data_IF_221065284703
#
_entry.id   IF_221065284703
#
_cell.length_a   1.000
_cell.length_b   1.000
_cell.length_c   1.000
_cell.angle_alpha   90.00
_cell.angle_beta   90.00
_cell.angle_gamma   90.00
#
_symmetry.space_group_name_H-M   'P 1'
#
loop_
_entity.id
_entity.type
_entity.pdbx_description
1 polymer ?
#
# COMPACT_ATOMS: atom_id res chain seq x y z
N UNK A 1 9.59 -18.25 60.07
CA UNK A 1 9.83 -18.60 58.74
C UNK A 1 9.13 -17.47 57.72
N UNK A 2 10.15 -17.70 56.90
CA UNK A 2 9.56 -16.54 56.02
C UNK A 2 8.29 -16.79 55.06
N UNK A 3 7.36 -15.57 55.13
CA UNK A 3 6.69 -15.32 53.93
C UNK A 3 7.29 -14.44 52.67
N UNK A 4 7.45 -15.46 52.02
CA UNK A 4 8.26 -15.13 50.60
C UNK A 4 7.64 -13.57 49.79
N UNK A 5 7.91 -13.12 49.30
CA UNK A 5 7.76 -12.00 48.76
C UNK A 5 8.44 -12.29 47.09
N UNK A 6 7.75 -12.41 45.74
CA UNK A 6 8.12 -12.57 44.61
C UNK A 6 6.96 -12.03 44.00
N UNK A 7 7.03 -11.18 42.99
CA UNK A 7 7.98 -10.14 42.57
C UNK A 7 7.33 -9.31 41.66
N UNK A 8 7.38 -7.61 41.89
CA UNK A 8 7.35 -6.52 41.08
C UNK A 8 7.90 -6.79 39.92
N UNK A 9 7.21 -7.23 38.67
CA UNK A 9 7.34 -7.10 37.67
C UNK A 9 8.02 -5.70 37.34
N UNK A 10 9.29 -5.27 36.84
CA UNK A 10 9.52 -3.86 36.55
C UNK A 10 8.86 -3.71 35.17
N UNK A 11 7.54 -3.13 35.12
CA UNK A 11 7.13 -2.66 33.75
C UNK A 11 7.96 -1.36 33.97
N UNK A 12 8.99 -0.89 33.25
CA UNK A 12 9.44 0.29 32.45
C UNK A 12 8.31 0.77 31.81
N UNK A 13 7.59 1.85 32.58
CA UNK A 13 6.74 2.67 31.87
C UNK A 13 7.46 3.93 30.93
N UNK A 14 7.40 3.76 30.16
CA UNK A 14 8.06 4.87 28.82
C UNK A 14 6.82 5.58 29.04
N UNK A 15 7.28 6.91 30.11
CA UNK A 15 5.98 7.89 29.24
C UNK A 15 6.42 8.88 28.66
N UNK A 16 5.08 9.01 27.76
CA UNK A 16 5.35 10.46 26.73
C UNK A 16 5.43 11.73 27.47
N UNK A 17 5.23 11.52 28.69
CA UNK A 17 5.12 12.71 29.33
C UNK A 17 6.61 13.35 29.96
N UNK A 18 7.95 13.10 29.36
CA UNK A 18 9.03 13.10 29.05
C UNK A 18 9.28 13.71 28.39
N UNK A 19 8.78 13.89 26.75
CA UNK A 19 9.15 14.02 25.64
C UNK A 19 8.95 15.60 25.93
N UNK A 20 9.97 16.71 25.21
CA UNK A 20 9.70 17.99 25.56
C UNK A 20 8.15 18.34 24.64
N UNK A 21 7.96 19.46 24.78
CA UNK A 21 6.22 19.37 24.85
C UNK A 21 5.44 19.11 23.12
N UNK A 22 4.95 18.21 23.13
CA UNK A 22 4.65 17.37 22.19
C UNK A 22 3.62 18.45 21.65
N UNK A 23 4.25 18.66 19.95
CA UNK A 23 3.66 19.69 18.79
C UNK A 23 3.27 18.98 17.48
N UNK A 24 3.31 17.60 17.33
CA UNK A 24 2.80 16.93 16.43
C UNK A 24 2.33 15.49 16.48
N UNK A 25 2.14 14.63 15.86
CA UNK A 25 2.31 13.26 15.37
C UNK A 25 1.60 12.78 14.36
N UNK A 26 2.42 12.51 13.55
CA UNK A 26 1.90 11.13 12.46
C UNK A 26 1.76 9.75 12.51
N UNK A 27 0.49 10.07 11.87
CA UNK A 27 -0.13 8.69 12.05
C UNK A 27 0.43 7.42 10.36
N UNK A 28 0.46 7.04 9.76
CA UNK A 28 0.60 5.96 8.98
C UNK A 28 -1.23 5.81 8.84
N UNK A 29 -1.79 5.34 7.20
CA UNK A 29 -2.90 5.41 6.65
C UNK A 29 -3.24 3.67 6.85
N UNK A 30 -2.23 2.88 6.35
CA UNK A 30 -2.93 1.34 6.08
C UNK A 30 -2.52 0.91 7.67
N UNK A 31 -2.78 0.28 8.02
CA UNK A 31 -2.64 -0.92 9.37
C UNK A 31 -2.00 -0.12 10.87
N UNK A 32 -2.34 1.59 10.07
CA UNK A 32 -2.72 1.81 11.52
C UNK A 32 -4.19 2.88 11.88
N UNK A 33 -4.32 3.50 10.66
CA UNK A 33 -5.43 4.48 10.82
C UNK A 33 -6.59 3.50 10.25
N UNK A 34 -6.14 2.71 8.97
CA UNK A 34 -7.81 1.93 8.66
C UNK A 34 -6.65 0.70 8.68
N UNK A 35 -8.03 -0.49 8.35
CA UNK A 35 -7.54 -1.99 8.64
C UNK A 35 -7.71 -2.30 7.49
N UNK A 36 -6.73 -2.22 5.92
CA UNK A 36 -6.87 -2.38 4.80
C UNK A 36 -6.72 -3.89 4.52
N UNK A 37 -5.54 -4.59 4.85
CA UNK A 37 -5.58 -5.92 4.98
C UNK A 37 -6.16 -6.80 4.29
N UNK A 38 -7.13 -6.68 5.09
CA UNK A 38 -8.32 -8.15 3.96
C UNK A 38 -8.65 -7.55 2.52
N UNK A 39 -8.65 -6.15 2.38
CA UNK A 39 -8.60 -6.04 0.66
C UNK A 39 -7.54 -6.76 0.07
N UNK A 40 -5.84 -5.37 0.54
CA UNK A 40 -5.11 -6.07 0.00
C UNK A 40 -4.22 -7.19 -0.21
N UNK A 41 -5.01 -8.70 0.85
CA UNK A 41 -4.77 -9.95 0.60
C UNK A 41 -6.21 -10.34 -0.62
N UNK A 42 -7.36 -9.89 -0.86
CA UNK A 42 -8.11 -10.13 -1.99
C UNK A 42 -7.05 -9.83 -3.35
N UNK A 43 -6.65 -8.76 -3.48
CA UNK A 43 -5.55 -8.22 -4.32
C UNK A 43 -4.13 -8.32 -4.64
N UNK A 44 -3.72 -8.98 -3.83
CA UNK A 44 -2.57 -9.93 -3.30
C UNK A 44 -2.89 -11.07 -4.12
N UNK A 45 -3.90 -11.66 -3.13
CA UNK A 45 -4.48 -13.44 -4.11
C UNK A 45 -4.52 -13.59 -5.38
N UNK A 46 -5.19 -12.45 -5.82
CA UNK A 46 -5.62 -12.35 -7.43
C UNK A 46 -4.59 -12.13 -8.04
N UNK A 47 -3.67 -11.38 -8.15
CA UNK A 47 -2.37 -10.73 -8.63
C UNK A 47 -1.39 -12.24 -8.66
N UNK A 48 -0.91 -12.54 -7.81
CA UNK A 48 -0.04 -13.98 -7.22
C UNK A 48 -0.60 -15.17 -7.96
N UNK A 49 -2.37 -15.38 -8.55
CA UNK A 49 -2.69 -16.21 -8.94
C UNK A 49 -2.45 -15.53 -10.68
N UNK A 50 -2.81 -14.80 -11.12
CA UNK A 50 -2.55 -14.47 -12.56
C UNK A 50 -1.25 -15.01 -13.17
N UNK A 51 -0.36 -14.38 -11.67
CA UNK A 51 1.62 -14.44 -12.78
C UNK A 51 1.90 -16.50 -12.47
N UNK A 52 1.02 -16.99 -11.83
CA UNK A 52 1.21 -18.21 -11.80
C UNK A 52 2.28 -18.83 -10.12
N UNK A 53 2.31 -17.71 -9.53
CA UNK A 53 3.04 -17.78 -7.98
C UNK A 53 2.39 -19.20 -7.70
N UNK A 54 3.25 -19.72 -6.47
CA UNK A 54 3.10 -20.83 -6.04
C UNK A 54 1.78 -22.27 -6.71
N UNK A 55 2.50 -21.78 -8.17
CA UNK A 55 2.19 -22.88 -9.22
C UNK A 55 0.66 -22.82 -9.24
N UNK A 56 0.03 -21.81 -9.33
CA UNK A 56 -1.33 -21.29 -9.38
C UNK A 56 -2.12 -21.49 -8.19
N UNK A 57 -1.88 -22.19 -7.32
CA UNK A 57 -2.13 -21.97 -5.92
C UNK A 57 -2.67 -20.57 -5.31
N UNK A 58 -3.53 -20.56 -5.30
CA UNK A 58 -3.89 -19.14 -4.37
C UNK A 58 -3.48 -19.00 -2.25
N UNK A 59 -2.84 -18.12 -2.51
CA UNK A 59 -2.04 -18.10 -1.44
C UNK A 59 -3.41 -17.69 0.16
N UNK A 60 -2.99 -18.16 1.60
CA UNK A 60 -4.23 -18.02 2.37
C UNK A 60 -3.88 -16.88 3.15
N UNK A 61 -4.68 -15.71 3.96
CA UNK A 61 -4.49 -14.81 4.65
C UNK A 61 -3.35 -15.20 5.93
N UNK A 62 -3.23 -16.00 6.54
CA UNK A 62 -1.96 -16.30 7.47
C UNK A 62 -0.73 -16.17 7.00
N UNK A 63 -0.69 -16.61 5.68
CA UNK A 63 0.86 -16.50 4.39
C UNK A 63 0.70 -14.59 4.49
N UNK A 64 0.29 -14.52 4.21
CA UNK A 64 -0.45 -12.97 3.76
C UNK A 64 0.02 -12.29 4.80
N UNK A 65 -0.62 -12.01 5.68
CA UNK A 65 -0.14 -11.14 7.18
C UNK A 65 1.28 -11.98 7.69
N UNK A 66 2.14 -12.95 7.30
CA UNK A 66 3.55 -13.03 7.41
C UNK A 66 4.48 -12.40 6.57
N UNK A 67 3.93 -12.61 5.48
CA UNK A 67 5.22 -12.49 4.36
C UNK A 67 4.58 -11.15 3.74
N UNK A 68 3.44 -10.31 3.37
CA UNK A 68 2.95 -9.20 2.70
C UNK A 68 2.97 -8.01 3.68
N UNK A 69 2.25 -8.35 4.83
CA UNK A 69 1.45 -7.23 5.92
C UNK A 69 2.53 -6.55 6.30
N UNK A 70 2.90 -4.95 6.46
CA UNK A 70 3.86 -4.29 6.77
C UNK A 70 5.25 -4.42 6.42
N UNK A 71 5.08 -5.08 4.77
CA UNK A 71 6.60 -4.78 4.62
C UNK A 71 6.88 -4.06 3.07
N UNK A 72 7.74 -3.72 3.11
CA UNK A 72 8.07 -2.97 2.39
C UNK A 72 8.44 -3.34 0.79
N UNK A 73 7.85 -2.38 -0.10
CA UNK A 73 8.20 -3.07 -1.39
C UNK A 73 9.43 -3.84 -2.05
N UNK A 74 10.60 -3.25 -1.67
CA UNK A 74 11.78 -3.99 -1.65
C UNK A 74 11.91 -5.34 -1.22
N UNK A 75 11.61 -5.55 -0.38
CA UNK A 75 11.14 -6.65 0.37
C UNK A 75 10.55 -7.81 -0.20
N UNK A 76 9.57 -6.98 -0.55
CA UNK A 76 7.94 -8.38 -1.09
C UNK A 76 8.75 -8.14 -2.48
N UNK A 77 9.55 -7.70 -3.50
CA UNK A 77 10.27 -7.90 -4.58
C UNK A 77 11.26 -9.23 -4.55
N UNK A 78 11.70 -9.12 -3.53
CA UNK A 78 13.10 -9.85 -3.18
C UNK A 78 12.43 -11.34 -3.11
N UNK A 79 11.36 -11.23 -2.47
CA UNK A 79 10.96 -12.68 -1.44
C UNK A 79 9.70 -13.54 -2.89
N UNK A 80 9.31 -12.32 -3.50
CA UNK A 80 8.06 -12.63 -4.31
C UNK A 80 9.34 -13.26 -5.49
N UNK A 81 9.72 -12.35 -6.38
CA UNK A 81 10.45 -12.65 -7.61
C UNK A 81 12.50 -12.94 -7.51
N UNK A 82 12.82 -13.97 -6.56
CA UNK A 82 14.05 -14.12 -5.77
C UNK A 82 14.62 -14.18 -7.32
N UNK A 83 14.30 -15.06 -8.40
CA UNK A 83 15.23 -14.94 -9.25
C UNK A 83 14.87 -14.26 -10.57
N UNK A 84 14.14 -13.12 -10.85
CA UNK A 84 13.25 -12.30 -11.50
C UNK A 84 12.93 -11.17 -10.92
N UNK A 85 13.94 -10.06 -10.41
CA UNK A 85 13.92 -8.99 -10.02
C UNK A 85 13.22 -7.76 -11.13
N UNK A 86 13.82 -7.63 -12.27
CA UNK A 86 13.16 -6.80 -12.89
C UNK A 86 11.56 -6.75 -13.26
N UNK A 87 10.85 -8.41 -13.81
CA UNK A 87 9.68 -9.03 -13.94
C UNK A 87 9.27 -8.58 -12.54
N UNK A 88 9.81 -8.40 -11.39
CA UNK A 88 8.92 -8.05 -9.68
C UNK A 88 8.55 -6.63 -9.76
N UNK A 89 9.49 -6.06 -10.18
CA UNK A 89 9.66 -4.15 -10.31
C UNK A 89 8.09 -3.97 -11.23
N UNK A 90 8.62 -4.78 -12.34
CA UNK A 90 7.52 -4.13 -13.07
C UNK A 90 6.09 -4.59 -12.74
N UNK A 91 5.94 -5.61 -12.40
CA UNK A 91 4.61 -6.52 -12.42
C UNK A 91 3.90 -5.72 -11.20
N UNK A 92 4.62 -5.37 -9.83
CA UNK A 92 4.91 -4.61 -8.83
C UNK A 92 4.07 -3.17 -8.78
N UNK A 93 5.25 -2.62 -9.50
CA UNK A 93 5.17 -1.00 -9.09
C UNK A 93 3.65 -0.58 -10.20
N UNK A 94 4.14 -1.31 -11.55
CA UNK A 94 2.95 -0.57 -12.55
C UNK A 94 1.69 -1.27 -12.67
N UNK A 95 0.96 -1.81 -11.57
CA UNK A 95 -0.13 -2.10 -11.75
C UNK A 95 -1.14 -1.72 -9.90
N UNK A 96 0.15 -0.88 -9.05
CA UNK A 96 -0.83 -0.27 -8.22
C UNK A 96 -0.88 1.65 -8.30
N UNK A 97 -2.16 2.06 -8.10
CA UNK A 97 -2.51 3.19 -8.49
C UNK A 97 -2.52 3.82 -7.02
N UNK A 98 -2.34 4.82 -6.63
CA UNK A 98 -2.53 5.62 -5.28
C UNK A 98 -3.26 6.67 -5.58
N UNK A 99 -4.53 6.64 -4.29
CA UNK A 99 -5.34 7.82 -4.60
C UNK A 99 -4.84 8.81 -3.26
N UNK A 100 -4.62 9.69 -3.71
CA UNK A 100 -4.13 11.07 -2.33
C UNK A 100 -4.76 12.05 -2.30
N UNK A 101 -5.08 12.56 -1.51
CA UNK A 101 -5.83 13.82 -1.09
C UNK A 101 -4.64 14.77 -0.90
N UNK A 102 -3.37 14.45 -0.64
CA UNK A 102 -2.46 15.62 0.06
C UNK A 102 -1.05 15.81 -0.75
N UNK A 103 -1.09 17.10 -1.05
CA UNK A 103 0.35 17.27 -1.93
C UNK A 103 1.69 16.38 -1.56
N UNK A 104 1.61 16.28 -0.74
CA UNK A 104 2.65 15.68 0.23
C UNK A 104 2.56 13.68 -0.27
N UNK A 105 1.37 13.35 -0.13
CA UNK A 105 1.78 12.10 -0.30
C UNK A 105 1.84 11.70 -1.62
N UNK A 106 0.68 12.75 -2.73
CA UNK A 106 1.19 12.45 -4.24
C UNK A 106 2.42 12.74 -4.39
N UNK A 107 3.03 13.62 -3.87
CA UNK A 107 4.87 13.72 -4.31
C UNK A 107 5.83 12.83 -4.06
N UNK A 108 5.09 12.03 -3.01
CA UNK A 108 5.96 10.82 -2.30
C UNK A 108 5.65 9.70 -3.60
N UNK A 109 4.37 8.95 -3.59
CA UNK A 109 3.97 8.34 -4.58
C UNK A 109 4.42 8.64 -6.14
N UNK A 110 4.33 9.46 -6.40
CA UNK A 110 5.17 10.13 -7.81
C UNK A 110 6.41 9.69 -7.59
N UNK A 111 7.17 10.33 -6.70
CA UNK A 111 8.93 9.96 -6.70
C UNK A 111 9.07 8.89 -6.59
N UNK A 112 8.29 7.60 -5.97
CA UNK A 112 8.57 6.39 -5.36
C UNK A 112 8.08 5.66 -7.19
N UNK A 113 7.79 6.40 -8.52
CA UNK A 113 7.82 5.79 -10.15
C UNK A 113 6.10 5.27 -9.27
N UNK A 114 5.09 5.47 -8.75
CA UNK A 114 4.00 5.15 -8.09
C UNK A 114 2.84 6.03 -9.51
N UNK A 115 2.01 5.48 -10.30
CA UNK A 115 0.76 6.04 -10.88
C UNK A 115 -0.02 6.57 -10.09
N UNK A 116 -0.01 7.76 -9.33
CA UNK A 116 -0.95 8.85 -8.41
C UNK A 116 -2.20 9.38 -8.79
N UNK A 117 -2.91 9.42 -8.60
CA UNK A 117 -4.49 10.00 -8.87
C UNK A 117 -4.63 10.79 -7.62
N UNK A 118 -4.62 12.16 -8.02
CA UNK A 118 -4.77 13.15 -6.65
C UNK A 118 -6.53 13.54 -6.27
N UNK A 119 -6.76 13.25 -5.39
CA UNK A 119 -8.05 13.73 -4.68
C UNK A 119 -7.99 14.81 -4.66
N UNK A 120 -8.82 15.91 -5.16
CA UNK A 120 -9.35 17.13 -5.03
C UNK A 120 -10.35 17.82 -4.53
N UNK A 121 -11.18 16.95 -2.91
CA UNK A 121 -11.44 16.93 -2.69
C UNK A 121 -12.19 17.91 -1.43
N UNK A 122 -10.30 18.37 -1.09
CA UNK A 122 -10.29 19.25 0.43
C UNK A 122 -9.31 20.22 -0.47
N UNK A 123 -8.18 19.93 -1.58
CA UNK A 123 -6.94 20.93 -1.56
C UNK A 123 -7.44 21.18 -3.10
N UNK A 124 -7.14 22.68 -3.14
CA UNK A 124 -7.09 23.56 -4.48
C UNK A 124 -6.29 22.34 -5.44
N UNK A 125 -7.15 22.28 -6.65
CA UNK A 125 -6.12 21.75 -7.80
C UNK A 125 -5.25 21.71 -8.41
N UNK A 126 -5.23 23.13 -8.45
CA UNK A 126 -3.26 23.73 -8.78
C UNK A 126 -2.11 23.48 -7.57
N UNK A 127 -2.54 23.48 -6.50
CA UNK A 127 -1.65 23.15 -5.17
C UNK A 127 -0.99 21.66 -6.02
N UNK A 128 -1.97 20.62 -6.11
CA UNK A 128 -2.01 18.93 -6.50
C UNK A 128 -1.36 18.89 -7.50
N UNK A 129 -1.46 19.86 -8.40
CA UNK A 129 -0.68 19.14 -9.87
C UNK A 129 0.79 19.58 -9.48
N UNK A 130 0.94 20.17 -8.64
CA UNK A 130 2.63 20.66 -8.50
C UNK A 130 3.49 19.40 -8.23
N UNK A 131 2.58 18.47 -7.59
CA UNK A 131 3.10 17.24 -7.44
C UNK A 131 2.86 15.72 -8.56
N UNK A 132 2.72 16.39 -9.73
CA UNK A 132 2.76 15.86 -11.02
C UNK A 132 1.94 14.00 -10.56
N UNK A 133 0.38 14.08 -10.21
CA UNK A 133 -0.31 13.39 -10.53
C UNK A 133 -0.48 12.50 -11.93
N UNK A 134 -1.37 11.74 -12.21
CA UNK A 134 -1.45 11.52 -13.73
C UNK A 134 -2.85 12.56 -13.84
N UNK A 135 -3.74 12.66 -13.08
CA UNK A 135 -4.58 13.38 -12.81
C UNK A 135 -5.39 13.77 -11.89
N UNK A 136 -6.34 14.37 -11.76
CA UNK A 136 -7.04 14.77 -10.62
C UNK A 136 -8.56 14.23 -10.80
N UNK A 137 -9.11 13.31 -9.59
CA UNK A 137 -10.69 13.46 -9.60
C UNK A 137 -11.25 14.27 -8.46
N UNK A 138 -12.49 14.82 -8.34
CA UNK A 138 -13.12 15.31 -7.10
C UNK A 138 -13.27 13.95 -6.29
N UNK A 139 -14.06 12.92 -6.52
CA UNK A 139 -14.49 11.90 -5.76
C UNK A 139 -14.52 10.72 -6.35
N UNK A 140 -14.74 9.91 -5.91
CA UNK A 140 -14.89 8.63 -6.71
C UNK A 140 -16.24 8.32 -7.66
N UNK A 141 -16.72 8.70 -7.92
CA UNK A 141 -17.79 8.94 -8.60
C UNK A 141 -17.60 9.64 -10.06
N UNK A 142 -16.01 10.22 -10.00
CA UNK A 142 -15.53 11.32 -10.91
C UNK A 142 -15.84 10.35 -12.39
N UNK A 143 -16.02 10.39 -13.82
CA UNK A 143 -15.90 9.91 -14.73
C UNK A 143 -14.93 9.27 -15.35
N UNK A 144 -13.71 10.68 -14.73
CA UNK A 144 -12.71 10.21 -15.23
C UNK A 144 -11.89 9.07 -14.52
N UNK A 145 -12.16 8.81 -13.73
CA UNK A 145 -11.51 7.48 -12.83
C UNK A 145 -12.00 6.04 -13.35
N UNK A 146 -13.36 5.82 -13.58
CA UNK A 146 -13.94 5.00 -14.61
C UNK A 146 -13.49 4.66 -15.90
N UNK A 147 -13.47 6.04 -16.63
CA UNK A 147 -12.97 5.60 -17.76
C UNK A 147 -11.41 5.44 -17.88
N UNK A 148 -10.05 5.85 -17.08
CA UNK A 148 -9.44 5.05 -16.88
C UNK A 148 -8.94 3.64 -16.49
N UNK A 149 -10.26 3.03 -15.87
CA UNK A 149 -10.00 2.01 -14.68
C UNK A 149 -10.57 0.81 -15.89
N UNK A 150 -11.55 1.10 -17.24
CA UNK A 150 -12.31 0.73 -18.01
C UNK A 150 -11.09 0.69 -19.55
N UNK A 151 -10.25 1.45 -19.23
CA UNK A 151 -9.04 1.43 -20.39
C UNK A 151 -8.10 0.59 -19.84
N UNK A 152 -7.46 0.34 -18.50
CA UNK A 152 -6.85 -0.35 -17.98
C UNK A 152 -7.06 -1.89 -18.32
N UNK A 153 -8.79 -2.25 -18.03
CA UNK A 153 -9.55 -3.70 -17.95
C UNK A 153 -9.58 -4.29 -19.18
N UNK A 154 -9.45 -3.07 -20.61
CA UNK A 154 -9.44 -3.52 -22.10
C UNK A 154 -8.39 -3.93 -22.37
N UNK A 155 -6.72 -3.43 -21.70
CA UNK A 155 -5.53 -3.35 -22.11
C UNK A 155 -5.22 -4.52 -21.79
N UNK A 156 -5.57 -5.53 -20.68
CA UNK A 156 -5.45 -6.26 -19.58
C UNK A 156 -6.06 -7.50 -20.31
N UNK A 157 -7.10 -7.39 -21.19
CA UNK A 157 -7.94 -8.54 -21.78
C UNK A 157 -7.54 -8.51 -23.11
N UNK A 158 -6.64 -7.80 -23.91
CA UNK A 158 -6.07 -8.16 -25.14
C UNK A 158 -4.26 -8.97 -25.27
N UNK A 159 -4.03 -9.64 -24.24
CA UNK A 159 -3.25 -10.99 -24.25
C UNK A 159 -3.32 -12.00 -24.58
N UNK A 160 -4.71 -12.53 -24.70
CA UNK A 160 -5.03 -13.85 -24.84
C UNK A 160 -5.44 -14.13 -25.96
N UNK A 161 -4.41 -14.08 -27.13
CA UNK A 161 -4.49 -14.88 -28.34
C UNK A 161 -3.14 -15.00 -29.13
N UNK A 162 -3.29 -16.31 -29.15
CA UNK A 162 -2.11 -17.06 -29.92
C UNK A 162 -1.15 -17.26 -29.62
N UNK A 163 -0.25 -18.99 -29.27
CA UNK A 163 -0.05 -19.64 -30.24
C UNK A 163 -0.75 -21.05 -29.17
#
# INVERSE_FOLDING_TARGET
MATSACGNSNESSSSLATLAPLQAVLFDIDGTLCDSDPFHYLAFREMLLEIGYNGGVPVDEEWFVKIISGKHNDDLVAVLFPDDHERGVNSWMTRKFCLEGLRLGIKAGVAAGMSVVGLANRNPSHLLMEAEPVFLIKDYEDPKLWAALDAIDKMSGTGKTTA
#
